data_IF_604096878391
#
_entry.id   IF_604096878391
#
_cell.length_a   1.000
_cell.length_b   1.000
_cell.length_c   1.000
_cell.angle_alpha   90.00
_cell.angle_beta   90.00
_cell.angle_gamma   90.00
#
_symmetry.space_group_name_H-M   'P 1'
#
loop_
_entity.id
_entity.type
_entity.pdbx_description
1 polymer ?
#
# COMPACT_ATOMS: atom_id res chain seq x y z
N UNK A 1 -7.54 -65.19 -50.82
CA UNK A 1 -8.11 -65.85 -50.24
C UNK A 1 -9.04 -64.55 -49.79
N UNK A 2 -9.31 -63.59 -50.82
CA UNK A 2 -10.84 -62.44 -50.62
C UNK A 2 -12.21 -63.54 -51.24
N UNK A 3 -13.33 -63.00 -50.30
CA UNK A 3 -14.15 -62.19 -50.84
C UNK A 3 -14.42 -61.55 -49.87
N UNK A 4 -15.54 -60.10 -50.38
CA UNK A 4 -16.47 -59.65 -50.88
C UNK A 4 -17.46 -59.13 -50.40
N UNK A 5 -17.57 -57.81 -50.59
CA UNK A 5 -18.53 -57.02 -49.91
C UNK A 5 -20.11 -57.64 -50.31
N UNK A 6 -20.86 -57.89 -49.22
CA UNK A 6 -22.48 -57.24 -49.89
C UNK A 6 -22.85 -56.42 -49.31
N UNK A 7 -23.67 -55.15 -49.89
CA UNK A 7 -24.65 -54.21 -49.82
C UNK A 7 -25.95 -54.87 -50.11
N UNK A 8 -26.76 -55.01 -50.49
CA UNK A 8 -28.12 -53.47 -49.85
C UNK A 8 -28.89 -53.91 -48.97
N UNK A 9 -29.55 -52.60 -48.55
CA UNK A 9 -31.24 -52.55 -48.85
C UNK A 9 -32.31 -52.50 -47.93
N UNK A 10 -32.17 -51.16 -47.74
CA UNK A 10 -33.61 -50.98 -47.15
C UNK A 10 -35.14 -51.89 -46.12
N UNK A 11 -35.17 -51.60 -44.76
CA UNK A 11 -36.38 -51.32 -44.60
C UNK A 11 -36.66 -50.31 -42.89
N UNK A 12 -37.16 -49.16 -43.80
CA UNK A 12 -37.72 -47.95 -42.65
C UNK A 12 -38.25 -48.15 -41.36
N UNK A 13 -38.01 -48.01 -40.66
CA UNK A 13 -39.31 -47.51 -39.41
C UNK A 13 -39.19 -46.65 -39.04
N UNK A 14 -39.75 -45.42 -39.56
CA UNK A 14 -40.39 -44.21 -38.61
C UNK A 14 -40.85 -43.88 -37.36
N UNK A 15 -41.01 -42.99 -36.74
CA UNK A 15 -41.67 -42.53 -35.38
C UNK A 15 -40.09 -42.54 -34.50
N UNK A 16 -40.50 -41.67 -33.37
CA UNK A 16 -40.78 -40.37 -33.09
C UNK A 16 -39.81 -39.57 -32.61
N UNK A 17 -39.77 -38.35 -32.70
CA UNK A 17 -39.23 -37.33 -31.39
C UNK A 17 -38.99 -35.88 -31.65
N UNK A 18 -39.38 -35.01 -30.75
CA UNK A 18 -39.33 -33.71 -30.78
C UNK A 18 -40.77 -32.76 -30.70
N UNK A 19 -41.67 -32.72 -30.01
CA UNK A 19 -42.22 -31.51 -29.40
C UNK A 19 -41.73 -30.75 -28.81
N UNK A 20 -42.39 -29.39 -28.88
CA UNK A 20 -42.76 -28.70 -27.91
C UNK A 20 -41.13 -27.44 -28.01
N UNK A 21 -42.01 -26.26 -28.56
CA UNK A 21 -41.21 -24.99 -27.82
C UNK A 21 -41.89 -24.31 -26.28
N UNK A 22 -41.34 -23.44 -25.90
CA UNK A 22 -42.05 -22.25 -25.40
C UNK A 22 -42.79 -22.55 -24.08
N UNK A 23 -42.80 -22.10 -22.84
CA UNK A 23 -42.78 -20.98 -22.14
C UNK A 23 -42.29 -20.90 -20.97
N UNK A 24 -42.04 -19.81 -20.50
CA UNK A 24 -41.12 -19.28 -19.62
C UNK A 24 -41.91 -19.33 -17.89
N UNK A 25 -41.16 -19.83 -16.88
CA UNK A 25 -41.94 -19.08 -15.68
C UNK A 25 -40.35 -19.37 -14.81
N UNK A 26 -40.31 -18.03 -14.51
CA UNK A 26 -39.57 -18.30 -13.03
C UNK A 26 -38.67 -16.72 -12.43
N UNK A 27 -39.31 -16.00 -12.13
CA UNK A 27 -38.91 -14.77 -11.01
C UNK A 27 -37.60 -14.59 -10.93
N UNK A 28 -37.25 -13.70 -10.37
CA UNK A 28 -35.56 -13.47 -10.56
C UNK A 28 -34.84 -14.29 -9.19
N UNK A 29 -33.22 -14.35 -9.81
CA UNK A 29 -32.32 -14.29 -8.47
C UNK A 29 -31.87 -12.78 -8.19
N UNK A 30 -32.38 -12.75 -6.67
CA UNK A 30 -31.83 -11.46 -6.41
C UNK A 30 -30.39 -11.51 -6.15
N UNK A 31 -30.37 -10.29 -6.35
CA UNK A 31 -29.12 -9.76 -5.41
C UNK A 31 -28.14 -10.08 -5.27
N UNK A 32 -26.90 -10.05 -6.26
CA UNK A 32 -26.00 -10.57 -6.10
C UNK A 32 -24.89 -9.40 -5.88
N UNK A 33 -25.32 -8.51 -5.23
CA UNK A 33 -24.46 -7.51 -4.83
C UNK A 33 -23.35 -7.91 -5.37
N UNK A 34 -22.35 -7.63 -6.11
CA UNK A 34 -21.05 -7.83 -5.57
C UNK A 34 -20.66 -7.10 -4.83
N UNK A 35 -20.35 -7.55 -3.74
CA UNK A 35 -19.33 -7.55 -2.43
C UNK A 35 -18.27 -8.04 -3.15
N UNK A 36 -17.68 -7.37 -3.90
CA UNK A 36 -15.68 -7.36 -4.62
C UNK A 36 -15.39 -7.07 -3.21
N UNK A 37 -14.67 -7.96 -2.37
CA UNK A 37 -13.80 -7.57 -1.40
C UNK A 37 -12.57 -6.47 -2.39
N UNK A 38 -13.38 -5.04 -2.05
CA UNK A 38 -12.91 -3.88 -2.32
C UNK A 38 -12.38 -3.83 -1.42
N UNK A 39 -10.69 -3.70 -0.65
CA UNK A 39 -9.93 -3.36 0.34
C UNK A 39 -10.31 -1.60 0.00
N UNK A 40 -10.37 -1.59 1.36
CA UNK A 40 -10.62 0.41 1.69
C UNK A 40 -9.43 0.71 1.39
N UNK A 41 -9.57 1.79 0.54
CA UNK A 41 -8.36 2.67 -0.22
C UNK A 41 -8.51 4.04 -0.73
N UNK A 42 -7.86 4.58 -0.11
CA UNK A 42 -7.33 6.02 -0.87
C UNK A 42 -6.51 6.41 -2.18
N UNK A 43 -6.69 7.02 -2.98
CA UNK A 43 -6.31 7.59 -4.28
C UNK A 43 -5.77 8.98 -3.84
N UNK A 44 -4.66 9.20 -4.75
CA UNK A 44 -4.18 10.72 -4.81
C UNK A 44 -4.75 10.99 -6.33
N UNK A 45 -5.93 12.13 -6.04
CA UNK A 45 -6.41 12.65 -7.11
C UNK A 45 -5.25 13.46 -7.96
N UNK A 46 -4.68 13.71 -9.00
CA UNK A 46 -4.15 14.37 -9.87
C UNK A 46 -4.08 15.74 -9.86
N UNK A 47 -4.85 16.69 -9.09
CA UNK A 47 -5.01 17.86 -8.55
C UNK A 47 -4.48 17.83 -7.37
N UNK A 48 -4.17 16.71 -6.26
CA UNK A 48 -3.61 17.39 -4.94
C UNK A 48 -1.99 16.46 -5.14
N UNK A 49 -1.52 15.93 -6.39
CA UNK A 49 -0.33 15.86 -6.32
C UNK A 49 0.70 17.24 -6.77
N UNK A 50 0.37 17.82 -6.90
CA UNK A 50 1.10 19.62 -6.58
C UNK A 50 1.00 19.90 -5.62
N UNK A 51 0.84 19.53 -4.19
CA UNK A 51 0.83 19.71 -2.64
C UNK A 51 1.76 18.82 -1.82
N UNK A 52 1.79 17.64 -2.66
CA UNK A 52 3.25 16.36 -2.55
C UNK A 52 4.21 17.00 -3.20
N UNK A 53 4.37 17.76 -3.57
CA UNK A 53 5.78 18.55 -3.88
C UNK A 53 6.71 19.41 -3.54
N UNK A 54 6.05 20.17 -2.34
CA UNK A 54 6.47 20.66 -1.26
C UNK A 54 6.84 20.01 -0.12
N UNK A 55 7.63 20.01 0.44
CA UNK A 55 8.04 19.16 1.31
C UNK A 55 7.79 19.59 2.28
N UNK A 56 6.96 18.67 3.47
CA UNK A 56 5.99 18.82 4.74
C UNK A 56 6.87 19.64 5.69
N UNK A 57 8.53 19.77 5.92
CA UNK A 57 9.40 20.10 6.60
C UNK A 57 10.73 20.21 5.97
N UNK A 58 11.87 20.80 6.84
CA UNK A 58 13.44 21.03 6.05
C UNK A 58 13.47 19.67 5.36
N UNK A 59 14.46 20.14 4.58
CA UNK A 59 15.48 19.28 3.78
C UNK A 59 16.82 18.75 4.21
N UNK A 60 17.34 17.94 4.80
CA UNK A 60 18.47 17.91 5.03
C UNK A 60 19.15 16.24 4.32
N UNK A 61 20.55 16.67 4.24
CA UNK A 61 21.24 15.75 3.13
C UNK A 61 21.96 14.71 4.34
N UNK A 62 22.64 15.65 5.31
CA UNK A 62 23.59 14.76 6.63
C UNK A 62 22.32 14.35 7.65
N UNK A 63 22.48 12.38 7.87
CA UNK A 63 21.68 12.22 9.24
C UNK A 63 22.14 12.50 10.03
N UNK A 64 23.80 12.76 10.49
CA UNK A 64 24.31 13.42 11.96
C UNK A 64 23.40 14.91 12.65
N UNK A 65 23.17 15.43 11.11
CA UNK A 65 22.44 16.64 11.71
C UNK A 65 21.42 16.85 11.83
N UNK A 66 20.34 15.88 10.64
CA UNK A 66 19.37 15.47 10.78
C UNK A 66 18.40 15.32 12.75
N UNK A 67 19.47 13.80 13.02
CA UNK A 67 19.35 13.54 14.13
C UNK A 67 19.85 14.26 15.17
N UNK A 68 20.37 15.07 15.03
CA UNK A 68 20.38 16.58 16.03
C UNK A 68 19.26 16.85 16.70
N UNK A 69 17.94 16.90 15.62
CA UNK A 69 16.74 17.48 15.56
C UNK A 69 15.80 16.26 15.94
N UNK A 70 16.33 15.10 15.90
CA UNK A 70 15.09 14.29 16.16
C UNK A 70 15.26 13.92 17.64
N UNK A 71 13.83 14.25 18.26
CA UNK A 71 13.18 13.85 19.64
C UNK A 71 12.41 12.89 20.06
N UNK A 72 11.98 12.09 20.73
CA UNK A 72 10.95 11.07 20.79
C UNK A 72 11.01 9.83 20.34
N UNK A 73 10.20 9.15 19.45
CA UNK A 73 9.82 8.27 18.32
C UNK A 73 10.15 8.53 16.63
N UNK A 74 10.84 7.67 16.18
CA UNK A 74 11.36 8.10 14.81
C UNK A 74 11.04 6.97 13.83
N UNK A 75 10.04 7.85 12.59
CA UNK A 75 9.39 6.98 11.46
C UNK A 75 10.16 7.46 10.49
N UNK A 76 10.65 6.48 9.72
CA UNK A 76 11.29 6.34 8.32
C UNK A 76 10.96 5.64 7.48
N UNK A 77 10.68 6.29 6.26
CA UNK A 77 9.84 5.54 5.12
C UNK A 77 10.73 5.99 3.87
N UNK A 78 11.19 4.77 3.33
CA UNK A 78 12.22 4.71 2.09
C UNK A 78 13.42 4.44 2.16
N UNK A 79 13.93 3.13 1.50
CA UNK A 79 15.12 2.90 1.81
C UNK A 79 16.27 3.57 2.04
N UNK A 80 16.70 4.38 1.46
CA UNK A 80 17.49 5.35 1.43
C UNK A 80 17.81 6.24 2.59
N UNK A 81 16.49 6.60 3.18
CA UNK A 81 16.31 7.48 4.67
C UNK A 81 16.87 6.40 5.59
N UNK A 82 16.38 5.39 5.69
CA UNK A 82 16.51 4.24 6.74
C UNK A 82 17.53 3.79 6.71
N UNK A 83 18.13 3.77 5.40
CA UNK A 83 19.93 3.08 5.63
C UNK A 83 20.65 4.23 5.99
N UNK A 84 20.63 5.35 5.34
CA UNK A 84 21.00 6.64 6.06
C UNK A 84 21.06 6.84 7.75
N UNK A 85 19.97 6.79 8.19
CA UNK A 85 19.42 6.51 9.57
C UNK A 85 20.72 5.41 10.50
N UNK A 86 20.36 4.16 9.90
CA UNK A 86 21.01 2.95 10.38
C UNK A 86 22.74 3.46 10.55
N UNK A 87 23.49 4.12 9.52
CA UNK A 87 24.49 4.24 9.22
C UNK A 87 24.89 5.50 10.07
N UNK A 88 24.29 6.08 10.50
CA UNK A 88 24.23 7.12 11.41
C UNK A 88 23.85 6.71 13.05
N UNK A 89 23.94 5.13 13.20
CA UNK A 89 23.86 4.39 14.53
C UNK A 89 22.37 4.77 14.70
N UNK A 90 21.14 5.14 14.39
CA UNK A 90 19.93 5.25 14.88
C UNK A 90 19.62 4.28 14.35
N UNK A 91 18.51 3.44 14.87
CA UNK A 91 17.44 2.33 14.54
C UNK A 91 16.20 3.53 14.38
N UNK A 92 15.49 3.34 13.28
CA UNK A 92 14.18 4.02 13.80
C UNK A 92 13.42 3.10 14.31
N UNK A 93 12.45 3.66 14.83
CA UNK A 93 11.35 3.16 15.80
C UNK A 93 10.30 2.44 14.71
N UNK A 94 9.56 2.53 13.76
CA UNK A 94 9.38 2.44 12.83
C UNK A 94 9.88 2.54 11.59
N UNK A 95 9.92 1.47 10.52
CA UNK A 95 10.68 1.87 9.40
C UNK A 95 9.77 1.14 7.91
N UNK A 96 9.25 1.75 7.32
CA UNK A 96 8.62 1.57 5.89
C UNK A 96 9.95 1.14 4.44
N UNK A 97 9.77 0.42 4.45
CA UNK A 97 10.80 0.22 2.46
C UNK A 97 10.16 -0.79 1.51
N UNK A 98 10.05 -0.29 0.08
CA UNK A 98 9.31 -1.20 -0.59
C UNK A 98 10.59 -2.03 -1.06
N UNK A 99 11.62 -1.77 -0.94
CA UNK A 99 12.89 -2.99 -1.53
C UNK A 99 12.76 -3.00 -3.11
N UNK A 100 12.49 -1.64 -3.40
CA UNK A 100 12.67 -1.50 -4.85
C UNK A 100 13.44 0.11 -5.15
N UNK A 101 14.51 -0.06 -3.98
CA UNK A 101 15.15 1.02 -5.03
C UNK A 101 16.27 0.86 -5.86
N UNK A 102 15.96 1.16 -7.08
CA UNK A 102 16.63 1.27 -8.50
C UNK A 102 18.08 1.75 -8.59
N UNK A 103 18.46 0.45 -9.02
CA UNK A 103 20.02 0.39 -10.06
C UNK A 103 21.42 1.20 -9.18
N UNK A 104 21.70 0.62 -8.85
CA UNK A 104 23.26 0.06 -8.57
C UNK A 104 23.78 -1.04 -7.39
N UNK A 105 25.50 -1.47 -7.58
CA UNK A 105 25.64 -2.44 -6.53
C UNK A 105 25.59 -1.98 -5.31
N UNK A 106 25.46 -0.49 -4.62
CA UNK A 106 25.09 -0.08 -3.79
C UNK A 106 23.58 0.02 -2.98
N UNK A 107 23.28 -1.01 -4.07
CA UNK A 107 21.73 -1.19 -3.25
C UNK A 107 21.54 -2.27 -2.98
N UNK A 108 22.53 -3.53 -2.94
CA UNK A 108 22.85 -4.95 -2.46
C UNK A 108 22.77 -4.81 -0.97
N UNK A 109 24.00 -3.68 -0.49
CA UNK A 109 23.99 -3.60 0.91
C UNK A 109 22.76 -2.59 1.76
N UNK A 110 22.25 -1.84 0.97
CA UNK A 110 21.04 -1.17 1.51
C UNK A 110 19.79 -1.88 1.70
N UNK A 111 19.50 -2.43 0.47
CA UNK A 111 18.62 -4.10 0.81
C UNK A 111 18.67 -4.63 1.50
N UNK A 112 20.01 -5.41 1.97
CA UNK A 112 20.34 -6.10 2.82
C UNK A 112 20.21 -5.40 4.37
N UNK A 113 20.74 -4.37 4.45
CA UNK A 113 20.80 -3.43 5.61
C UNK A 113 19.31 -3.22 6.48
N UNK A 114 18.56 -2.67 5.27
CA UNK A 114 16.90 -2.52 5.61
C UNK A 114 16.00 -3.72 5.84
N UNK A 115 16.68 -4.83 4.54
CA UNK A 115 15.55 -6.11 4.75
C UNK A 115 16.15 -6.95 5.86
N UNK A 116 17.43 -7.03 6.68
CA UNK A 116 17.81 -7.93 7.78
C UNK A 116 16.51 -7.35 8.68
N UNK A 117 15.80 -8.62 10.00
CA UNK A 117 14.86 -8.20 10.35
C UNK A 117 13.34 -7.26 10.15
N UNK A 118 12.64 -8.02 8.86
CA UNK A 118 11.92 -7.44 8.03
C UNK A 118 10.63 -8.07 9.30
N UNK A 119 9.73 -7.54 9.80
CA UNK A 119 8.81 -7.45 11.07
C UNK A 119 7.71 -8.13 10.25
N UNK A 120 6.87 -7.23 8.99
CA UNK A 120 5.57 -6.76 8.66
C UNK A 120 5.84 -6.82 7.07
N UNK A 121 4.90 -7.56 6.42
CA UNK A 121 4.62 -7.22 5.18
C UNK A 121 3.00 -6.72 4.80
N UNK A 122 3.63 -6.08 3.71
CA UNK A 122 2.03 -5.58 3.22
C UNK A 122 1.86 -4.80 1.77
N UNK A 123 0.96 -4.96 1.16
CA UNK A 123 0.63 -4.54 -0.37
C UNK A 123 0.56 -3.05 -0.21
N UNK A 124 0.56 -2.10 -0.92
CA UNK A 124 0.27 -1.13 -1.34
C UNK A 124 0.53 -0.80 -2.38
N UNK A 125 -0.79 -0.45 -3.56
CA UNK A 125 -0.13 0.04 -4.89
C UNK A 125 -0.06 0.98 -5.24
N UNK A 126 0.70 1.55 -6.60
CA UNK A 126 0.78 2.68 -6.68
C UNK A 126 0.06 4.03 -6.69
N UNK A 127 0.15 5.09 -6.11
CA UNK A 127 -0.87 6.25 -5.78
C UNK A 127 -2.01 5.91 -4.52
N UNK A 128 -1.98 5.02 -3.89
CA UNK A 128 -2.95 4.75 -2.98
C UNK A 128 -2.07 4.66 -1.04
N UNK A 129 -3.17 4.41 -0.67
CA UNK A 129 -3.19 4.69 1.05
C UNK A 129 -4.17 3.44 0.91
N UNK A 130 -3.88 1.92 1.28
CA UNK A 130 -4.35 0.93 1.51
C UNK A 130 -4.76 0.81 3.24
N UNK A 131 -6.18 0.22 3.56
CA UNK A 131 -6.00 -0.11 5.07
C UNK A 131 -5.38 -0.36 5.65
N UNK A 132 -5.41 -1.81 4.97
CA UNK A 132 -3.62 -2.94 5.58
C UNK A 132 -2.60 -2.30 5.84
N UNK A 133 -1.90 -1.39 4.76
CA UNK A 133 -1.14 -0.27 4.78
C UNK A 133 -1.31 0.50 5.98
N UNK A 134 -1.83 1.29 6.65
CA UNK A 134 -2.58 2.18 7.92
C UNK A 134 -2.78 0.95 8.65
N UNK A 135 -3.62 -0.40 8.85
CA UNK A 135 -3.45 -1.33 10.31
C UNK A 135 -1.82 -1.58 10.56
N UNK A 136 -1.14 -2.27 9.43
CA UNK A 136 -0.10 -2.25 9.45
C UNK A 136 1.39 -1.37 9.75
N UNK A 137 1.13 0.09 10.16
CA UNK A 137 1.85 1.06 9.87
C UNK A 137 1.37 1.57 11.73
N UNK A 138 0.14 1.41 11.99
CA UNK A 138 -0.49 1.56 13.69
C UNK A 138 -0.10 0.30 14.03
N UNK A 139 -0.28 -0.92 14.40
CA UNK A 139 0.55 -2.47 15.04
C UNK A 139 2.08 -2.07 14.54
N UNK A 140 2.65 -1.12 14.34
CA UNK A 140 4.30 -1.63 13.95
C UNK A 140 4.28 -0.05 15.05
N UNK A 141 3.94 1.03 15.13
CA UNK A 141 4.16 2.20 15.97
C UNK A 141 3.69 1.88 17.62
N UNK A 142 2.95 0.82 17.43
CA UNK A 142 2.62 0.25 19.07
C UNK A 142 3.14 -0.76 19.17
N UNK A 143 4.82 -0.80 18.74
CA UNK A 143 5.12 -2.16 19.19
C UNK A 143 6.32 -1.60 19.93
N UNK A 144 6.76 -2.39 20.95
CA UNK A 144 7.79 -2.38 21.99
C UNK A 144 9.16 -2.42 21.41
N UNK A 145 9.17 -3.00 20.45
CA UNK A 145 10.61 -3.02 19.38
C UNK A 145 10.44 -2.43 18.09
N UNK A 146 11.46 -1.99 17.71
CA UNK A 146 12.04 -1.57 16.26
C UNK A 146 10.92 -2.20 15.62
N UNK A 147 10.39 -1.60 14.32
CA UNK A 147 9.62 -2.74 13.82
C UNK A 147 10.06 -2.23 12.01
N UNK A 148 10.29 -2.93 11.54
CA UNK A 148 10.00 -2.70 9.97
C UNK A 148 9.07 -3.54 9.00
N UNK A 149 8.53 -2.59 8.09
CA UNK A 149 7.44 -3.00 7.35
C UNK A 149 7.89 -2.69 5.78
N UNK A 150 7.80 -4.06 5.25
CA UNK A 150 8.68 -4.47 3.78
C UNK A 150 6.81 -4.33 3.10
N UNK A 151 7.07 -3.32 1.79
CA UNK A 151 6.18 -2.71 1.35
C UNK A 151 5.51 -2.96 0.26
N UNK A 152 5.53 -4.39 -0.76
CA UNK A 152 4.91 -4.51 -1.69
C UNK A 152 4.06 -3.63 -2.66
N UNK A 153 4.81 -2.48 -3.60
CA UNK A 153 4.47 -1.50 -3.89
C UNK A 153 4.99 0.20 -3.81
N UNK A 154 4.18 1.33 -3.35
CA UNK A 154 5.14 2.55 -3.31
C UNK A 154 4.56 2.66 -2.05
N UNK A 155 5.46 3.03 -1.23
CA UNK A 155 5.81 3.58 0.32
C UNK A 155 5.45 5.51 0.63
N UNK A 156 5.89 6.20 -0.70
CA UNK A 156 5.58 7.70 -0.87
C UNK A 156 4.66 8.24 0.00
N UNK A 157 3.57 7.45 -0.22
CA UNK A 157 2.18 8.41 0.54
C UNK A 157 1.62 7.49 2.04
N UNK A 158 2.74 6.89 2.30
CA UNK A 158 2.75 6.47 3.57
C UNK A 158 3.00 7.72 4.83
N UNK A 159 3.74 8.55 4.35
CA UNK A 159 4.13 9.80 5.30
C UNK A 159 3.11 10.46 5.48
N UNK A 160 1.55 10.37 4.65
CA UNK A 160 0.52 10.56 5.25
C UNK A 160 -0.58 10.45 6.74
N UNK A 161 -0.18 9.08 6.23
CA UNK A 161 -1.33 8.33 7.70
C UNK A 161 -0.07 8.32 8.82
N UNK A 162 1.33 8.54 8.57
CA UNK A 162 2.16 8.17 9.66
C UNK A 162 2.28 9.84 10.48
N UNK A 163 2.04 11.15 9.73
CA UNK A 163 2.36 12.16 10.69
C UNK A 163 0.54 12.35 10.98
N UNK A 164 -0.29 11.38 10.47
CA UNK A 164 -1.88 11.87 10.86
C UNK A 164 -1.56 11.11 12.76
N UNK A 165 -1.04 9.97 12.41
CA UNK A 165 -1.38 8.79 13.43
C UNK A 165 -0.15 8.78 14.56
N UNK A 166 1.23 9.34 14.61
CA UNK A 166 1.96 9.43 15.32
C UNK A 166 1.57 10.48 16.52
N UNK A 167 2.21 9.93 17.51
CA UNK A 167 1.94 10.87 18.82
C UNK A 167 2.71 12.76 18.62
N UNK A 168 2.33 13.20 19.21
CA UNK A 168 2.97 14.24 19.54
C UNK A 168 4.73 14.43 19.73
N UNK A 169 5.01 15.20 18.61
CA UNK A 169 6.58 15.38 19.07
C UNK A 169 7.25 14.47 18.12
N UNK A 170 6.84 13.01 17.80
CA UNK A 170 7.37 12.17 16.96
C UNK A 170 8.17 12.73 15.60
N UNK A 171 9.12 12.06 14.79
CA UNK A 171 9.62 12.65 13.88
C UNK A 171 9.68 11.66 13.04
N UNK A 172 8.65 12.14 11.67
CA UNK A 172 8.77 11.29 10.30
C UNK A 172 10.05 11.65 9.54
N UNK A 173 10.32 10.61 8.70
CA UNK A 173 11.68 11.55 7.75
C UNK A 173 11.40 10.20 6.72
N UNK A 174 10.89 10.98 5.76
CA UNK A 174 10.76 10.68 4.51
C UNK A 174 11.94 10.96 3.35
N UNK A 175 12.03 10.38 1.72
CA UNK A 175 13.06 10.82 0.98
C UNK A 175 12.66 11.74 0.37
N UNK A 176 13.27 12.65 -0.43
CA UNK A 176 12.87 13.57 -1.27
C UNK A 176 13.49 13.47 -2.13
N UNK A 177 13.20 12.95 -3.69
CA UNK A 177 13.80 12.64 -4.64
C UNK A 177 14.74 14.29 -5.49
N UNK A 178 15.93 13.85 -5.19
CA UNK A 178 17.07 14.55 -5.89
C UNK A 178 17.72 15.72 -4.84
N UNK A 179 17.18 15.70 -3.70
CA UNK A 179 17.11 16.55 -2.93
C UNK A 179 17.81 16.03 -1.28
N UNK A 180 16.93 15.20 -0.64
CA UNK A 180 17.68 14.75 0.42
C UNK A 180 16.37 14.00 1.18
N UNK A 181 16.71 14.12 2.95
CA UNK A 181 15.90 13.56 3.83
C UNK A 181 14.78 14.76 4.43
N UNK A 182 13.62 14.72 3.96
CA UNK A 182 12.55 15.43 4.66
C UNK A 182 12.23 15.28 6.32
N UNK A 183 12.35 16.16 6.85
CA UNK A 183 12.52 15.64 8.60
C UNK A 183 10.58 16.91 8.93
N UNK A 184 10.00 15.83 9.63
CA UNK A 184 9.19 16.24 9.82
C UNK A 184 8.86 16.02 11.37
N UNK A 185 8.51 17.38 12.16
CA UNK A 185 7.98 16.79 13.22
C UNK A 185 6.55 16.83 13.62
N UNK A 186 6.24 15.84 14.22
CA UNK A 186 4.58 15.65 14.57
C UNK A 186 4.19 16.77 15.33
N UNK A 187 3.31 17.78 15.05
CA UNK A 187 2.48 18.76 16.00
C UNK A 187 0.53 19.26 15.60
N UNK A 188 0.26 19.11 16.10
CA UNK A 188 -1.21 20.18 15.56
C UNK A 188 -1.51 20.55 14.63
N UNK A 189 -0.29 21.24 13.97
CA UNK A 189 -0.31 21.96 12.79
C UNK A 189 -0.22 21.36 11.68
N UNK A 190 1.07 20.94 11.37
CA UNK A 190 1.34 19.69 10.39
C UNK A 190 0.04 18.23 10.75
N UNK A 191 -0.28 18.15 11.86
CA UNK A 191 -1.64 17.03 11.41
C UNK A 191 -2.53 17.60 10.88
N UNK A 192 -2.93 18.92 11.22
CA UNK A 192 -4.30 19.28 10.41
C UNK A 192 -3.64 19.73 9.33
N UNK A 193 -2.51 19.87 8.68
CA UNK A 193 -2.43 20.55 7.44
C UNK A 193 -2.25 18.90 6.51
N UNK A 194 -2.03 17.77 6.89
CA UNK A 194 -1.50 16.68 6.05
C UNK A 194 -3.29 15.97 6.09
N UNK A 195 -4.16 16.10 7.33
CA UNK A 195 -5.63 15.39 7.74
C UNK A 195 -6.07 15.96 6.39
N UNK A 196 -6.11 17.46 5.86
CA UNK A 196 -6.86 18.39 5.52
C UNK A 196 -6.65 17.84 3.76
N UNK A 197 -5.54 17.51 3.56
CA UNK A 197 -4.60 17.14 2.07
C UNK A 197 -5.54 15.47 2.00
N UNK A 198 -5.54 14.31 3.01
CA UNK A 198 -5.93 13.10 2.95
C UNK A 198 -7.61 13.36 2.72
N UNK A 199 -8.43 14.72 2.78
CA UNK A 199 -9.44 14.69 3.02
C UNK A 199 -10.25 14.93 1.67
N UNK A 200 -8.87 14.97 0.86
CA UNK A 200 -8.94 15.39 -1.14
C UNK A 200 -8.83 13.82 -1.36
N UNK A 201 -8.23 13.16 -0.93
CA UNK A 201 -7.95 11.95 -1.50
C UNK A 201 -9.85 11.45 -2.00
N UNK A 202 -9.37 10.24 -3.00
CA UNK A 202 -10.70 10.06 -3.67
C UNK A 202 -10.53 8.04 -3.19
N UNK A 203 -11.69 7.53 -2.54
CA UNK A 203 -11.84 5.96 -2.75
C UNK A 203 -12.79 6.06 -1.51
N UNK A 204 -12.77 4.21 -1.11
CA UNK A 204 -13.56 4.09 0.12
C UNK A 204 -12.53 4.26 1.46
N UNK A 205 -12.93 5.27 2.28
CA UNK A 205 -11.87 5.41 3.17
C UNK A 205 -12.43 5.80 4.96
N UNK A 206 -13.73 5.09 4.48
CA UNK A 206 -14.00 4.89 5.85
C UNK A 206 -13.40 4.34 6.97
N UNK A 207 -13.21 3.03 6.70
CA UNK A 207 -12.30 2.06 7.09
C UNK A 207 -10.62 2.78 7.98
N UNK A 208 -10.21 3.69 6.78
CA UNK A 208 -9.10 4.47 7.17
C UNK A 208 -9.10 5.59 7.79
N UNK A 209 -10.14 6.08 8.47
CA UNK A 209 -10.62 7.60 8.66
C UNK A 209 -10.92 7.06 10.32
N UNK A 210 -11.74 5.68 10.34
CA UNK A 210 -11.57 5.23 11.80
C UNK A 210 -10.64 4.66 12.23
N UNK A 211 -9.36 3.86 11.71
CA UNK A 211 -8.34 3.74 12.03
C UNK A 211 -7.40 5.18 12.67
N UNK A 212 -7.56 5.86 12.13
CA UNK A 212 -6.83 6.99 11.96
C UNK A 212 -7.11 8.23 12.76
N UNK A 213 -8.89 8.02 13.50
CA UNK A 213 -9.50 8.69 14.76
C UNK A 213 -8.97 7.98 15.89
N UNK A 214 -8.54 6.78 15.72
CA UNK A 214 -8.56 5.88 17.13
C UNK A 214 -6.77 5.60 17.48
N UNK A 215 -5.82 6.34 16.59
CA UNK A 215 -4.58 6.47 16.79
C UNK A 215 -4.58 7.76 17.96
#
# INVERSE_FOLDING_TARGET
MTPGDPDPDDAERDRTDAESADETESVPPSTTDSSSDAQASLSLPVEARGDLKDPFGPIETDADILLSSVSGPLIAIGDVVTYHLLQAGRQPDVSLVDGRTKRSAVDEEIEQAVTEGVSLEVENPPGQITEDLVETLLTAMAADEPTTILVDGEEDLAALPAIVAAPDGASIVYGQPDEGMVHVRVDDEIRKQVRALLERFEGDGDAIWELLSDA
#
